data_IF_309165697949
#
_entry.id   IF_309165697949
#
_cell.length_a   1.000
_cell.length_b   1.000
_cell.length_c   1.000
_cell.angle_alpha   90.00
_cell.angle_beta   90.00
_cell.angle_gamma   90.00
#
_symmetry.space_group_name_H-M   'P 1'
#
loop_
_entity.id
_entity.type
_entity.pdbx_description
1 polymer ?
#
# COMPACT_ATOMS: atom_id res chain seq x y z
N UNK A 1 -1.58 -0.43 -61.49
CA UNK A 1 -0.81 -0.72 -60.16
C UNK A 1 -2.21 0.12 -59.10
N UNK A 2 -2.52 -0.26 -58.35
CA UNK A 2 -3.24 -0.11 -56.67
C UNK A 2 -3.28 -1.36 -55.99
N UNK A 3 -1.87 -1.24 -55.16
CA UNK A 3 -1.81 -2.18 -53.70
C UNK A 3 -2.55 -1.36 -52.57
N UNK A 4 -2.83 -2.20 -52.05
CA UNK A 4 -2.89 -2.40 -50.35
C UNK A 4 -2.63 -1.03 -50.04
N UNK A 5 -3.41 -0.86 -49.32
CA UNK A 5 -3.15 -0.44 -47.49
C UNK A 5 -4.96 -0.62 -46.72
N UNK A 6 -4.68 -2.10 -46.54
CA UNK A 6 -5.92 -2.33 -45.28
C UNK A 6 -5.01 -1.81 -43.57
N UNK A 7 -5.15 -0.89 -43.58
CA UNK A 7 -5.32 -0.72 -41.69
C UNK A 7 -6.12 0.02 -41.29
N UNK A 8 -7.24 -0.97 -40.82
CA UNK A 8 -8.28 -0.44 -39.75
C UNK A 8 -7.83 -0.14 -38.79
N UNK A 9 -7.29 0.66 -38.04
CA UNK A 9 -6.41 0.76 -36.49
C UNK A 9 -7.80 0.63 -35.29
N UNK A 10 -7.90 -0.81 -35.10
CA UNK A 10 -8.94 -1.56 -34.09
C UNK A 10 -7.85 -1.83 -33.11
N UNK A 11 -7.69 -1.05 -32.30
CA UNK A 11 -6.51 -1.15 -31.36
C UNK A 11 -7.01 -0.23 -30.07
N UNK A 12 -8.11 0.18 -29.53
CA UNK A 12 -8.68 0.35 -28.60
C UNK A 12 -8.23 -0.86 -27.52
N UNK A 13 -7.14 -1.08 -27.38
CA UNK A 13 -6.85 -1.61 -26.35
C UNK A 13 -7.29 -1.13 -24.61
N UNK A 14 -8.40 -1.85 -24.14
CA UNK A 14 -8.55 -2.54 -22.73
C UNK A 14 -7.93 -1.67 -21.71
N UNK A 15 -8.43 -0.37 -21.51
CA UNK A 15 -8.24 0.23 -20.91
C UNK A 15 -9.31 0.16 -19.69
N UNK A 16 -10.04 -0.58 -19.37
CA UNK A 16 -11.06 -0.65 -18.33
C UNK A 16 -10.59 -1.87 -17.55
N UNK A 17 -9.59 -2.30 -17.01
CA UNK A 17 -8.79 -2.87 -15.71
C UNK A 17 -9.08 -2.20 -14.96
N UNK A 18 -10.24 -1.58 -13.94
CA UNK A 18 -10.51 -0.91 -12.30
C UNK A 18 -10.28 -2.26 -11.64
N UNK A 19 -8.92 -2.31 -10.76
CA UNK A 19 -9.45 -1.43 -9.24
C UNK A 19 -8.59 -0.08 -9.32
N UNK A 20 -9.12 0.49 -9.22
CA UNK A 20 -8.53 1.93 -7.96
C UNK A 20 -8.56 1.54 -7.26
N UNK A 21 -8.59 0.51 -6.03
CA UNK A 21 -8.63 0.27 -4.96
C UNK A 21 -7.69 1.05 -4.11
N UNK A 22 -8.17 2.18 -3.67
CA UNK A 22 -7.48 2.46 -2.22
C UNK A 22 -5.84 3.23 -2.41
N UNK A 23 -5.92 4.36 -2.69
CA UNK A 23 -4.65 4.82 -1.70
C UNK A 23 -4.20 3.89 -0.30
N UNK A 24 -4.20 2.75 -0.32
CA UNK A 24 -3.62 2.61 0.61
C UNK A 24 -2.44 2.11 0.35
N UNK A 25 -1.69 3.22 1.19
CA UNK A 25 -0.24 3.59 1.21
C UNK A 25 0.66 2.30 1.32
N UNK A 26 1.50 2.44 -0.01
CA UNK A 26 2.82 0.52 0.17
C UNK A 26 3.56 1.62 1.44
N UNK A 27 2.87 1.54 2.59
CA UNK A 27 3.99 1.43 3.80
C UNK A 27 3.84 -0.01 4.09
N UNK A 28 5.06 -0.87 3.82
CA UNK A 28 5.36 -1.59 4.66
C UNK A 28 3.65 -2.40 5.51
N UNK A 29 3.80 -3.17 5.31
CA UNK A 29 3.04 -4.36 6.29
C UNK A 29 3.75 -3.96 7.71
N UNK A 30 3.24 -3.60 8.63
CA UNK A 30 4.14 -3.30 9.83
C UNK A 30 3.19 -4.80 10.85
N UNK A 31 2.38 -4.98 10.01
CA UNK A 31 2.03 -6.30 10.36
C UNK A 31 2.77 -7.67 10.49
N UNK A 32 4.00 -7.17 9.72
CA UNK A 32 4.37 -8.30 9.42
C UNK A 32 5.99 -7.90 10.41
N UNK A 33 5.87 -7.12 11.51
CA UNK A 33 7.06 -6.30 12.14
C UNK A 33 6.89 -6.78 13.32
N UNK A 34 8.21 -7.61 13.65
CA UNK A 34 7.97 -7.83 15.14
C UNK A 34 7.52 -7.18 16.15
N UNK A 35 6.94 -7.36 17.69
CA UNK A 35 6.35 -6.71 18.51
C UNK A 35 7.52 -5.61 18.65
N UNK A 36 9.04 -6.29 19.11
CA UNK A 36 10.00 -4.82 19.50
C UNK A 36 10.01 -4.17 18.39
N UNK A 37 10.45 -4.67 16.72
CA UNK A 37 10.17 -3.18 15.93
C UNK A 37 9.09 -2.11 15.61
N UNK A 38 8.32 -2.95 16.42
CA UNK A 38 6.86 -2.37 16.30
C UNK A 38 7.36 -0.96 17.63
N UNK A 39 7.79 -1.86 18.90
CA UNK A 39 7.95 -0.84 20.16
C UNK A 39 8.89 0.58 19.76
N UNK A 40 10.45 -0.11 18.67
CA UNK A 40 11.08 1.00 18.61
C UNK A 40 10.65 1.76 17.64
N UNK A 41 9.82 1.66 16.53
CA UNK A 41 9.48 2.43 15.45
C UNK A 41 8.05 3.53 16.48
N UNK A 42 7.41 2.85 17.58
CA UNK A 42 6.46 4.08 18.24
C UNK A 42 7.42 4.52 19.27
N UNK A 43 9.08 4.41 20.17
CA UNK A 43 10.01 4.94 20.19
C UNK A 43 10.02 6.15 19.93
N UNK A 44 10.64 6.05 18.09
CA UNK A 44 10.69 7.13 17.09
C UNK A 44 9.74 8.32 16.43
N UNK A 45 8.80 7.85 17.33
CA UNK A 45 7.44 8.83 17.01
C UNK A 45 6.95 8.84 18.42
N UNK A 46 7.57 8.87 19.26
CA UNK A 46 7.19 9.19 21.15
C UNK A 46 5.78 8.76 20.84
N UNK A 47 5.30 7.44 20.84
CA UNK A 47 4.02 7.14 21.32
C UNK A 47 4.00 6.58 22.87
N UNK A 48 3.28 7.20 23.49
CA UNK A 48 2.62 7.47 25.03
C UNK A 48 2.01 5.90 24.75
N UNK A 49 2.48 5.24 26.66
CA UNK A 49 1.93 4.05 26.75
C UNK A 49 2.28 2.76 25.88
N UNK A 50 3.34 3.34 25.19
CA UNK A 50 3.94 2.03 24.48
C UNK A 50 4.58 0.99 25.05
N UNK A 51 4.81 1.20 26.55
CA UNK A 51 5.49 -0.23 27.05
C UNK A 51 4.33 -0.81 27.65
N UNK A 52 2.95 -0.39 27.52
CA UNK A 52 2.01 -1.22 28.14
C UNK A 52 1.52 -1.48 26.84
N UNK A 53 1.20 -1.31 25.43
CA UNK A 53 1.18 -2.01 24.54
C UNK A 53 1.51 -3.34 24.36
N UNK A 54 0.26 -4.02 23.39
CA UNK A 54 0.44 -5.31 22.96
C UNK A 54 1.19 -4.76 21.29
N UNK A 55 1.24 -6.10 20.77
CA UNK A 55 1.96 -6.72 19.86
C UNK A 55 0.95 -5.39 17.95
N UNK A 56 -0.77 -5.80 18.67
CA UNK A 56 -1.48 -5.36 18.10
C UNK A 56 -1.74 -4.20 18.42
N UNK A 57 -1.94 -3.18 19.30
CA UNK A 57 -1.74 -2.23 19.60
C UNK A 57 -1.13 -1.29 19.33
N UNK A 58 0.41 -1.85 19.34
CA UNK A 58 1.72 -1.19 18.57
C UNK A 58 1.28 -0.66 17.29
N UNK A 59 1.10 -1.16 16.77
CA UNK A 59 0.71 -1.67 15.02
C UNK A 59 -0.41 -0.54 14.71
N UNK A 60 -1.99 -0.71 15.79
CA UNK A 60 -2.95 0.57 15.41
C UNK A 60 -2.14 1.89 15.80
N UNK A 61 -1.79 2.10 16.74
CA UNK A 61 -1.01 3.48 17.20
C UNK A 61 -0.08 3.85 16.09
N UNK A 62 1.10 2.81 15.62
CA UNK A 62 1.50 3.43 14.85
C UNK A 62 1.31 3.53 13.07
N UNK A 63 -0.68 3.30 12.85
CA UNK A 63 -1.29 3.27 11.73
C UNK A 63 -1.64 4.61 11.86
N UNK A 64 -1.95 5.21 13.19
CA UNK A 64 -2.76 6.38 13.15
C UNK A 64 -2.24 7.62 13.73
N UNK A 65 -0.72 7.56 13.75
CA UNK A 65 0.28 8.61 13.89
C UNK A 65 0.57 8.98 12.66
#
# INVERSE_FOLDING_TARGET
MASLERRTARESEREQHRPSVGKAKAKHPLEDWSRDQLYRRAVELDIDGRSKMTKAQLLYALREH
#
